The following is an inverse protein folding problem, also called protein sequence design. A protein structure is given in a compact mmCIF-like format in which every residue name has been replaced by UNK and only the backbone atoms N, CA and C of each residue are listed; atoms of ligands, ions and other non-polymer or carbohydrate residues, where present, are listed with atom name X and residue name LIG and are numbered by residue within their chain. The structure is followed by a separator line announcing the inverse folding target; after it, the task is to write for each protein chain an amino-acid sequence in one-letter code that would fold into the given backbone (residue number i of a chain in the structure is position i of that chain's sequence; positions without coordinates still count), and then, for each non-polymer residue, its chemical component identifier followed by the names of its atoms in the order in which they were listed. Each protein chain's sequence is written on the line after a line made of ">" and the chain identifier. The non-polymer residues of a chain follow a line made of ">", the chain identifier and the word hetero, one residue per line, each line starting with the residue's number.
data_IF_319789549887
#
_entry.id   IF_319789549887
#
_cell.length_a   1.000
_cell.length_b   1.000
_cell.length_c   1.000
_cell.angle_alpha   90.00
_cell.angle_beta   90.00
_cell.angle_gamma   90.00
#
_symmetry.space_group_name_H-M   'P 1'
#
loop_
_entity.id
_entity.type
_entity.pdbx_description
1 polymer ?
#
# COMPACT_ATOMS: atom_id res chain seq x y z
N UNK A 1 -8.34 21.25 -15.98
CA UNK A 1 -8.87 19.84 -15.37
C UNK A 1 -8.05 18.73 -15.32
N UNK A 2 -7.06 18.67 -16.00
CA UNK A 2 -6.24 17.55 -16.25
C UNK A 2 -4.74 17.23 -15.83
N UNK A 3 -3.99 18.63 -14.70
CA UNK A 3 -3.30 18.55 -14.12
C UNK A 3 -3.17 18.13 -12.80
N UNK A 4 -4.91 17.73 -12.09
CA UNK A 4 -4.99 17.59 -10.52
C UNK A 4 -4.81 16.24 -10.53
N UNK A 5 -5.07 15.13 -11.91
CA UNK A 5 -5.51 13.72 -11.47
C UNK A 5 -3.83 13.02 -11.91
N UNK A 6 -2.55 13.98 -12.31
CA UNK A 6 -1.46 13.66 -12.04
C UNK A 6 -0.55 13.84 -11.61
N UNK A 7 -0.30 14.46 -10.08
CA UNK A 7 0.25 14.87 -9.33
C UNK A 7 0.35 15.13 -8.08
N UNK A 8 -1.04 14.45 -7.63
CA UNK A 8 -1.59 14.48 -6.16
C UNK A 8 -1.83 13.67 -5.35
N UNK A 9 -1.88 12.56 -6.28
CA UNK A 9 -2.77 10.87 -5.53
C UNK A 9 -1.05 10.18 -5.86
N UNK A 10 -0.30 10.02 -4.48
CA UNK A 10 0.71 8.45 -4.69
C UNK A 10 0.86 7.14 -5.98
N UNK A 11 0.82 7.12 -6.90
CA UNK A 11 0.92 5.82 -7.86
C UNK A 11 0.33 5.20 -6.86
N UNK A 12 -1.03 4.23 -7.64
CA UNK A 12 -1.70 3.33 -7.07
C UNK A 12 -1.02 2.19 -6.85
N UNK A 13 0.12 1.95 -7.48
CA UNK A 13 0.90 0.76 -7.38
C UNK A 13 2.29 0.92 -6.30
N UNK A 14 2.54 1.85 -6.08
CA UNK A 14 3.80 2.28 -5.28
C UNK A 14 2.84 2.38 -3.96
N UNK A 15 1.34 2.51 -3.50
CA UNK A 15 0.41 2.48 -2.22
C UNK A 15 0.50 1.02 -2.27
N UNK A 16 0.31 0.22 -3.31
CA UNK A 16 -0.28 -1.06 -2.76
C UNK A 16 1.38 -1.67 -2.64
N UNK A 17 2.25 -1.56 -3.59
CA UNK A 17 3.92 -2.03 -2.61
C UNK A 17 4.27 -1.24 -1.56
N UNK A 18 3.93 -0.81 -1.17
CA UNK A 18 3.91 0.02 0.19
C UNK A 18 3.45 -0.61 1.64
N UNK A 19 1.96 -1.02 0.93
CA UNK A 19 1.30 -1.74 1.67
C UNK A 19 1.90 -3.15 1.98
N UNK A 20 1.98 -3.88 0.96
CA UNK A 20 2.56 -5.43 1.00
C UNK A 20 4.06 -5.23 1.93
N UNK A 21 4.80 -4.37 1.73
CA UNK A 21 6.20 -4.04 2.75
C UNK A 21 5.74 -4.17 3.90
N UNK A 22 5.33 -3.45 4.16
CA UNK A 22 4.82 -3.41 5.56
C UNK A 22 3.74 -4.18 6.56
N UNK A 23 3.11 -4.91 5.40
CA UNK A 23 2.78 -6.58 5.99
C UNK A 23 3.36 -7.27 6.48
N UNK A 24 4.82 -7.51 5.53
CA UNK A 24 5.78 -8.14 5.35
C UNK A 24 6.78 -7.86 6.56
N UNK A 25 6.97 -6.51 6.87
CA UNK A 25 7.77 -5.78 8.06
C UNK A 25 6.90 -6.17 9.56
N UNK A 26 5.47 -6.38 9.51
CA UNK A 26 5.27 -6.46 10.90
C UNK A 26 4.46 -8.15 10.79
N UNK A 27 4.49 -8.97 9.78
CA UNK A 27 4.71 -9.88 10.34
C UNK A 27 6.22 -10.53 10.54
N UNK A 28 7.21 -10.31 9.97
CA UNK A 28 8.60 -10.28 10.47
C UNK A 28 8.87 -9.87 12.33
N UNK A 29 8.85 -8.89 12.44
CA UNK A 29 8.30 -7.93 13.84
C UNK A 29 7.69 -8.68 14.97
N UNK A 30 6.42 -9.78 14.09
CA UNK A 30 5.67 -10.22 15.18
C UNK A 30 6.62 -11.12 15.68
N UNK A 31 7.15 -12.39 14.50
CA UNK A 31 7.56 -13.77 14.57
C UNK A 31 8.95 -13.07 15.72
N UNK A 32 9.62 -11.85 15.81
CA UNK A 32 10.77 -11.80 16.48
C UNK A 32 10.36 -11.62 17.79
N UNK A 33 9.02 -10.47 18.08
CA UNK A 33 8.30 -10.87 19.45
C UNK A 33 7.94 -11.60 19.82
N UNK A 34 7.55 -12.50 19.25
CA UNK A 34 7.08 -14.19 19.63
C UNK A 34 8.21 -14.92 19.82
N UNK A 35 8.99 -15.17 19.45
CA UNK A 35 9.76 -16.05 19.74
C UNK A 35 11.10 -15.22 20.63
N UNK A 36 11.77 -14.20 20.99
CA UNK A 36 12.40 -13.82 22.13
C UNK A 36 11.99 -13.17 23.39
N UNK A 37 9.89 -13.07 23.46
CA UNK A 37 9.65 -12.68 24.55
C UNK A 37 8.61 -14.10 25.14
N UNK A 38 8.82 -15.32 24.62
CA UNK A 38 8.38 -16.25 24.85
C UNK A 38 8.59 -16.42 26.62
N UNK A 39 7.74 -16.44 27.57
CA UNK A 39 8.28 -17.43 28.83
C UNK A 39 7.53 -18.80 28.45
N UNK A 40 8.76 -19.54 29.06
CA UNK A 40 8.54 -20.89 29.23
C UNK A 40 7.50 -21.19 30.43
N UNK A 41 6.66 -22.19 30.06
CA UNK A 41 5.59 -22.85 31.09
C UNK A 41 5.90 -23.83 31.74
N UNK A 42 5.97 -24.08 33.61
CA UNK A 42 6.20 -25.11 34.08
C UNK A 42 5.17 -26.03 33.79
N UNK A 43 5.35 -27.28 33.33
CA UNK A 43 4.49 -28.71 32.83
C UNK A 43 4.46 -29.12 34.12
N UNK A 44 5.44 -29.31 35.38
CA UNK A 44 5.24 -30.71 36.57
C UNK A 44 6.12 -29.70 37.16
N UNK A 45 4.96 -29.41 38.22
CA UNK A 45 5.67 -28.94 39.74
C UNK A 45 6.57 -29.73 40.19
N UNK A 46 7.03 -30.89 39.98
CA UNK A 46 8.18 -31.68 40.65
C UNK A 46 9.77 -31.32 40.25
N UNK A 47 9.58 -30.63 39.08
CA UNK A 47 10.81 -30.28 38.48
C UNK A 47 11.39 -28.65 38.52
N UNK A 48 11.83 -27.96 39.06
CA UNK A 48 12.23 -26.55 38.81
C UNK A 48 12.26 -26.28 37.50
N UNK A 49 11.99 -25.06 37.02
CA UNK A 49 12.03 -24.44 35.76
C UNK A 49 13.81 -24.10 35.74
N UNK A 50 14.34 -24.43 34.85
CA UNK A 50 16.01 -23.99 34.61
C UNK A 50 16.48 -23.19 33.91
N UNK A 51 15.43 -22.57 33.17
CA UNK A 51 15.73 -21.66 32.34
C UNK A 51 14.77 -20.08 32.41
N UNK A 52 15.11 -19.53 32.01
CA UNK A 52 14.27 -18.38 32.48
C UNK A 52 14.49 -17.12 31.40
N UNK A 53 13.24 -16.80 30.71
CA UNK A 53 14.00 -15.82 29.80
C UNK A 53 14.05 -14.40 30.44
N UNK A 54 15.23 -13.60 30.28
CA UNK A 54 15.68 -12.43 31.05
C UNK A 54 14.54 -11.17 30.42
N UNK A 55 14.24 -11.41 29.46
CA UNK A 55 12.79 -10.43 28.76
C UNK A 55 11.78 -10.76 28.22
N UNK A 56 11.11 -11.89 28.86
CA UNK A 56 9.66 -12.53 28.77
C UNK A 56 8.89 -11.77 29.42
N UNK A 57 7.77 -11.68 28.59
CA UNK A 57 6.55 -10.72 28.69
C UNK A 57 5.43 -11.59 29.30
N UNK A 58 4.72 -11.04 30.53
CA UNK A 58 3.62 -11.52 30.75
C UNK A 58 2.76 -12.37 30.27
N UNK A 59 1.87 -13.52 30.74
CA UNK A 59 1.08 -14.20 30.32
C UNK A 59 -0.12 -13.24 29.20
N UNK A 60 -0.49 -12.02 30.44
CA UNK A 60 -1.43 -11.55 29.83
C UNK A 60 -0.97 -10.39 28.90
N UNK A 61 -0.04 -9.40 28.68
CA UNK A 61 0.50 -8.64 27.67
C UNK A 61 1.52 -9.57 26.78
N UNK A 62 1.25 -11.07 26.54
CA UNK A 62 1.90 -11.38 25.35
C UNK A 62 0.67 -12.32 25.09
N UNK A 63 -0.39 -12.46 24.62
CA UNK A 63 -1.87 -13.03 24.88
C UNK A 63 -2.54 -11.23 24.01
N UNK A 64 -2.56 -10.67 24.57
CA UNK A 64 -2.64 -9.05 24.29
C UNK A 64 -2.02 -8.58 23.00
N UNK A 65 -0.60 -9.08 23.34
CA UNK A 65 0.38 -8.48 21.93
C UNK A 65 0.19 -9.45 20.66
N UNK A 66 -0.17 -10.39 20.90
CA UNK A 66 -0.49 -11.78 19.86
C UNK A 66 -1.91 -11.38 19.48
N UNK A 67 -2.66 -10.84 20.12
CA UNK A 67 -4.55 -10.44 19.26
C UNK A 67 -4.02 -9.12 18.92
N UNK A 68 -3.28 -8.15 19.03
CA UNK A 68 -2.81 -7.07 18.09
C UNK A 68 -2.51 -7.33 17.13
N UNK A 69 -1.61 -8.04 17.20
CA UNK A 69 -0.73 -8.68 15.55
C UNK A 69 -1.08 -9.21 14.78
N UNK A 70 -2.31 -9.85 15.21
CA UNK A 70 -3.21 -10.86 14.41
C UNK A 70 -4.84 -9.86 13.48
N UNK A 71 -4.60 -9.07 14.22
CA UNK A 71 -5.93 -7.75 14.36
C UNK A 71 -5.19 -7.01 12.81
N UNK A 72 -4.22 -6.32 13.35
CA UNK A 72 -2.93 -5.23 12.45
C UNK A 72 -2.84 -6.44 10.94
N UNK A 73 -2.48 -7.48 11.10
CA UNK A 73 -2.30 -8.19 9.83
C UNK A 73 -3.64 -8.89 8.70
N UNK A 74 -4.99 -8.58 9.84
CA UNK A 74 -5.91 -9.44 9.21
C UNK A 74 -6.41 -7.52 8.35
N UNK A 75 -6.13 -6.43 9.18
CA UNK A 75 -6.49 -4.92 8.55
C UNK A 75 -6.02 -5.03 7.11
N UNK A 76 -4.52 -5.35 7.49
CA UNK A 76 -3.76 -4.56 6.16
C UNK A 76 -4.26 -5.56 5.49
N UNK A 77 -4.10 -6.99 5.16
CA UNK A 77 -4.45 -7.76 4.06
C UNK A 77 -5.77 -7.53 4.01
N UNK A 78 -6.97 -6.75 4.22
CA UNK A 78 -8.00 -5.78 3.85
C UNK A 78 -7.88 -4.48 3.10
N UNK A 79 -7.31 -4.09 3.12
CA UNK A 79 -6.40 -2.74 2.78
C UNK A 79 -5.59 -3.57 1.86
N UNK A 80 -5.02 -4.41 1.43
CA UNK A 80 -4.11 -4.51 0.38
C UNK A 80 -5.38 -5.15 -0.79
N UNK A 81 -6.63 -5.63 -0.32
CA UNK A 81 -7.57 -6.20 -1.10
C UNK A 81 -8.64 -5.88 -1.88
N UNK A 82 -8.22 -4.37 -1.18
CA UNK A 82 -9.27 -3.00 -1.31
C UNK A 82 -8.61 -2.45 -2.06
N UNK A 83 -7.13 -2.13 -2.29
CA UNK A 83 -6.33 -1.65 -3.45
C UNK A 83 -6.31 -2.10 -4.23
N UNK A 84 -5.85 -3.71 -4.33
CA UNK A 84 -6.39 -4.50 -5.71
C UNK A 84 -7.21 -4.48 -6.32
N UNK A 85 -8.56 -4.17 -6.13
CA UNK A 85 -9.85 -3.88 -6.89
C UNK A 85 -10.07 -2.61 -7.06
N UNK A 86 -8.99 -1.69 -6.64
CA UNK A 86 -9.15 -0.53 -6.88
C UNK A 86 -8.29 -0.15 -8.41
N UNK A 87 -7.08 -0.92 -8.66
CA UNK A 87 -5.88 -1.21 -9.97
C UNK A 87 -7.27 -0.60 -11.04
N UNK A 88 -6.14 0.13 -11.58
CA UNK A 88 -6.79 0.12 -13.21
C UNK A 88 -6.45 -1.72 -13.57
N UNK A 89 -7.96 -2.25 -14.02
CA UNK A 89 -7.99 -3.05 -14.51
C UNK A 89 -6.74 -3.48 -15.88
N UNK A 90 -5.80 -4.23 -16.21
CA UNK A 90 -5.31 -4.62 -17.34
C UNK A 90 -5.78 -4.82 -18.71
N UNK A 91 -6.62 -3.68 -18.91
CA UNK A 91 -7.18 -3.87 -20.42
C UNK A 91 -6.23 -3.71 -21.16
N UNK A 92 -6.66 -4.64 -22.33
CA UNK A 92 -5.81 -4.84 -23.86
C UNK A 92 -4.71 -3.66 -23.91
N UNK A 93 -3.68 -3.40 -23.75
CA UNK A 93 -2.99 -2.80 -23.68
C UNK A 93 -2.90 -1.77 -25.54
N UNK A 94 -3.71 -2.59 -26.60
CA UNK A 94 -4.18 -2.05 -27.60
C UNK A 94 -5.05 -0.99 -27.62
N UNK A 95 -6.45 -1.34 -26.61
CA UNK A 95 -7.04 -0.25 -26.55
C UNK A 95 -6.73 0.73 -25.48
N UNK A 96 -5.84 0.95 -24.88
CA UNK A 96 -5.10 2.14 -24.32
C UNK A 96 -4.23 2.79 -25.05
N UNK A 97 -3.56 2.05 -25.98
CA UNK A 97 -2.57 2.53 -27.30
C UNK A 97 -3.62 3.61 -27.83
N UNK A 98 -4.56 2.88 -28.57
CA UNK A 98 -5.58 3.59 -29.34
C UNK A 98 -5.88 5.00 -28.84
N UNK A 99 -6.81 4.74 -27.55
CA UNK A 99 -6.74 6.11 -26.42
C UNK A 99 -5.91 7.14 -26.36
N UNK A 100 -4.54 6.73 -26.63
CA UNK A 100 -3.55 7.44 -25.92
C UNK A 100 -3.49 8.48 -27.26
N UNK A 101 -3.41 7.50 -28.80
CA UNK A 101 -3.51 7.80 -30.11
C UNK A 101 -4.29 9.10 -30.46
N UNK A 102 -5.85 8.65 -29.55
CA UNK A 102 -6.67 9.99 -30.06
C UNK A 102 -6.51 11.27 -28.95
N UNK A 103 -6.02 10.78 -28.14
CA UNK A 103 -6.15 11.68 -27.11
C UNK A 103 -4.81 12.87 -27.50
N UNK A 104 -3.90 12.44 -28.07
CA UNK A 104 -2.65 12.81 -28.74
C UNK A 104 -3.25 13.82 -29.82
N UNK A 105 -4.18 13.17 -31.36
CA UNK A 105 -4.95 14.02 -31.99
C UNK A 105 -6.07 14.99 -31.42
N UNK A 106 -6.25 15.05 -30.54
CA UNK A 106 -7.27 15.94 -29.75
C UNK A 106 -6.68 17.16 -29.09
N UNK A 107 -5.40 16.86 -28.58
CA UNK A 107 -4.48 17.78 -27.89
C UNK A 107 -3.92 18.31 -29.24
N UNK A 108 -3.65 17.96 -30.25
CA UNK A 108 -2.86 18.57 -31.06
C UNK A 108 -3.98 19.73 -32.52
N UNK A 109 -5.58 19.18 -32.48
CA UNK A 109 -6.25 20.10 -32.86
C UNK A 109 -6.23 21.27 -31.90
N UNK A 110 -6.80 20.99 -30.36
CA UNK A 110 -6.66 21.98 -29.25
C UNK A 110 -6.00 22.89 -29.53
N UNK A 111 -4.19 22.65 -29.59
CA UNK A 111 -3.45 23.57 -29.53
C UNK A 111 -3.44 24.27 -30.87
N UNK A 112 -4.00 23.91 -32.16
CA UNK A 112 -3.72 24.66 -33.23
C UNK A 112 -5.23 25.94 -33.22
N UNK A 113 -6.37 25.30 -32.69
CA UNK A 113 -7.21 26.50 -32.59
C UNK A 113 -6.87 27.63 -31.66
N UNK A 114 -6.56 26.98 -30.32
CA UNK A 114 -5.48 28.06 -29.56
C UNK A 114 -4.26 29.15 -30.21
N UNK A 115 -3.69 28.28 -30.84
CA UNK A 115 -2.18 29.08 -31.81
C UNK A 115 -3.05 29.91 -32.78
N UNK A 116 -4.08 29.96 -33.54
CA UNK A 116 -4.92 30.86 -34.12
C UNK A 116 -5.72 31.67 -33.35
N UNK A 117 -6.60 31.57 -32.50
CA UNK A 117 -7.56 32.45 -31.67
C UNK A 117 -5.81 33.23 -31.35
N UNK A 118 -4.75 32.76 -30.75
CA UNK A 118 -3.66 34.07 -30.20
C UNK A 118 -3.00 34.66 -31.13
N UNK A 119 -3.05 34.24 -32.63
CA UNK A 119 -2.64 35.27 -34.05
C UNK A 119 -3.76 36.22 -33.84
N UNK A 120 -4.80 35.86 -34.32
CA UNK A 120 -6.17 36.62 -34.34
C UNK A 120 -6.47 37.77 -33.34
N UNK A 121 -6.05 37.58 -31.90
CA UNK A 121 -6.23 38.43 -30.84
C UNK A 121 -5.25 39.44 -30.97
N UNK A 122 -3.75 39.01 -31.23
CA UNK A 122 -2.65 39.69 -31.79
C UNK A 122 -2.65 40.41 -32.79
N UNK A 123 -3.62 40.43 -33.56
CA UNK A 123 -3.81 41.31 -34.96
C UNK A 123 -4.59 42.37 -34.59
N UNK A 124 -5.52 41.92 -33.50
CA UNK A 124 -6.93 42.77 -33.50
C UNK A 124 -6.08 43.93 -31.99
N UNK A 125 -4.74 43.85 -31.78
CA UNK A 125 -4.72 45.08 -31.30
C UNK A 125 -3.57 45.84 -32.10
#
# INVERSE_FOLDING_TARGET
>A
MIHEELSTDMDRITQLQDAILDLLTITSTSVEYITKRTQFEQTSKSIPTTLTTANAASREDYKAAISAFVADIIRRSKDIQQLIDVLPKPGDSSQRAERLQRLQEEIKVANQEYKDVLEQSSMCR
#
